data_IF_674409795151
#
_entry.id   IF_674409795151
#
_cell.length_a   1.000
_cell.length_b   1.000
_cell.length_c   1.000
_cell.angle_alpha   90.00
_cell.angle_beta   90.00
_cell.angle_gamma   90.00
#
_symmetry.space_group_name_H-M   'P 1'
#
loop_
_entity.id
_entity.type
_entity.pdbx_description
1 polymer ?
#
# COMPACT_ATOMS: atom_id res chain seq x y z
N UNK A 1 -18.04 -19.43 1.62
CA UNK A 1 -16.28 -19.33 0.64
C UNK A 1 -15.30 -20.17 1.31
N UNK A 2 -15.52 -21.71 1.46
CA UNK A 2 -15.01 -23.05 1.89
C UNK A 2 -15.43 -23.85 0.93
N UNK A 3 -16.19 -23.82 -0.16
CA UNK A 3 -16.77 -25.43 -0.45
C UNK A 3 -15.66 -25.72 -1.65
N UNK A 4 -15.32 -27.19 -1.74
CA UNK A 4 -14.35 -27.17 -2.83
C UNK A 4 -12.94 -27.26 -2.05
N UNK A 5 -12.45 -26.48 -0.63
CA UNK A 5 -11.75 -26.73 0.09
C UNK A 5 -11.14 -25.34 -0.10
N UNK A 6 -9.15 -25.43 0.47
CA UNK A 6 -9.03 -24.13 0.12
C UNK A 6 -7.80 -24.09 -0.62
N UNK A 7 -8.37 -23.22 -1.62
CA UNK A 7 -7.27 -23.38 -3.29
C UNK A 7 -6.04 -22.42 -3.12
N UNK A 8 -4.95 -22.32 -2.84
CA UNK A 8 -3.70 -21.03 -2.52
C UNK A 8 -3.34 -20.89 -4.04
N UNK A 9 -3.15 -19.70 -4.36
CA UNK A 9 -2.05 -19.38 -5.31
C UNK A 9 -1.21 -17.91 -5.03
N UNK A 10 -0.18 -17.77 -5.74
CA UNK A 10 0.66 -16.78 -5.59
C UNK A 10 0.38 -16.07 -7.02
N UNK A 11 -0.30 -14.45 -6.83
CA UNK A 11 -0.07 -13.73 -8.11
C UNK A 11 1.65 -13.11 -8.05
N UNK A 12 2.16 -13.15 -9.14
CA UNK A 12 3.47 -12.35 -9.08
C UNK A 12 3.69 -11.53 -10.54
N UNK A 13 4.80 -11.03 -10.63
CA UNK A 13 5.15 -10.60 -11.96
C UNK A 13 4.33 -9.23 -11.77
N UNK A 14 3.77 -8.73 -10.70
CA UNK A 14 3.02 -7.02 -11.51
C UNK A 14 3.58 -6.15 -11.70
N UNK A 15 3.21 -5.63 -12.77
CA UNK A 15 3.76 -4.29 -13.26
C UNK A 15 4.92 -3.50 -11.77
N UNK A 16 5.35 -2.59 -11.98
CA UNK A 16 5.73 -1.66 -11.25
C UNK A 16 4.74 -0.44 -11.52
N UNK A 17 4.50 -0.04 -12.33
CA UNK A 17 3.33 1.03 -12.89
C UNK A 17 1.79 0.45 -13.39
N UNK A 18 0.89 0.95 -13.21
CA UNK A 18 0.04 0.27 -13.15
C UNK A 18 -0.86 1.49 -14.48
N UNK A 19 -0.49 2.26 -14.86
CA UNK A 19 -0.65 3.57 -15.71
C UNK A 19 0.14 4.96 -15.68
N UNK A 20 -0.43 5.41 -16.58
CA UNK A 20 0.40 7.00 -16.97
C UNK A 20 -0.96 8.16 -16.53
N UNK A 21 -0.43 8.89 -16.14
CA UNK A 21 -1.31 10.18 -15.53
C UNK A 21 -1.62 11.13 -16.76
N UNK A 22 -2.27 12.42 -16.86
CA UNK A 22 -2.74 13.01 -17.64
C UNK A 22 -1.38 13.95 -18.25
N UNK A 23 -0.35 13.94 -17.59
CA UNK A 23 1.29 14.56 -17.82
C UNK A 23 2.15 13.75 -18.29
N UNK A 24 1.65 12.34 -18.49
CA UNK A 24 2.38 11.64 -18.47
C UNK A 24 3.47 10.73 -17.40
N UNK A 25 3.05 10.70 -16.52
CA UNK A 25 4.18 10.48 -15.25
C UNK A 25 3.29 9.07 -15.03
N UNK A 26 4.14 8.24 -14.79
CA UNK A 26 3.85 6.52 -14.27
C UNK A 26 3.30 6.64 -12.87
N UNK A 27 2.10 5.68 -12.82
CA UNK A 27 1.24 5.89 -11.67
C UNK A 27 2.16 4.65 -11.20
N UNK A 28 2.51 4.26 -9.72
CA UNK A 28 2.70 3.36 -9.17
C UNK A 28 1.59 2.27 -9.00
N UNK A 29 1.60 0.72 -9.44
CA UNK A 29 1.03 -0.14 -8.78
C UNK A 29 0.74 -0.66 -7.48
N UNK A 30 2.40 -0.16 -6.86
CA UNK A 30 2.37 -0.69 -5.31
C UNK A 30 3.04 0.68 -4.75
N UNK A 31 3.30 0.21 -3.24
CA UNK A 31 4.05 0.96 -2.83
C UNK A 31 5.82 1.59 -3.46
N UNK A 32 5.99 3.09 -3.41
CA UNK A 32 7.35 3.46 -3.85
C UNK A 32 8.48 2.99 -3.84
N UNK A 33 8.50 1.95 -3.05
CA UNK A 33 9.84 1.47 -2.15
C UNK A 33 10.13 -0.16 -2.81
N UNK A 34 9.08 -0.59 -3.58
CA UNK A 34 8.77 -1.95 -4.24
C UNK A 34 10.02 -1.84 -4.89
N UNK A 35 10.64 -3.15 -5.38
CA UNK A 35 11.84 -3.28 -6.07
C UNK A 35 11.53 -3.78 -7.48
N UNK A 36 11.98 -3.07 -8.85
CA UNK A 36 11.74 -3.75 -9.75
C UNK A 36 12.33 -4.29 -10.36
N UNK A 37 11.98 -5.51 -11.16
CA UNK A 37 13.02 -6.75 -11.96
C UNK A 37 14.35 -6.34 -12.40
N UNK A 38 15.45 -7.20 -11.77
CA UNK A 38 17.14 -6.43 -12.07
C UNK A 38 16.79 -6.59 -13.82
N UNK A 39 16.39 -7.37 -14.27
CA UNK A 39 16.14 -7.63 -15.62
C UNK A 39 15.46 -6.48 -16.65
N UNK A 40 14.68 -6.08 -15.75
CA UNK A 40 13.93 -4.77 -16.58
C UNK A 40 14.60 -3.38 -15.90
N UNK A 41 14.98 -3.00 -15.03
CA UNK A 41 15.82 -2.36 -14.64
C UNK A 41 16.11 -1.19 -15.92
N UNK A 42 16.69 -1.48 -16.57
CA UNK A 42 17.21 -0.79 -17.91
C UNK A 42 15.88 -0.08 -18.54
N UNK A 43 14.69 -0.59 -18.19
CA UNK A 43 13.70 -0.20 -18.99
C UNK A 43 13.54 1.40 -18.75
N UNK A 44 13.45 1.69 -17.09
CA UNK A 44 13.76 3.09 -16.26
C UNK A 44 14.01 3.88 -17.22
N UNK A 45 15.43 3.62 -18.36
CA UNK A 45 15.67 4.62 -18.85
C UNK A 45 15.71 5.39 -19.55
N UNK A 46 15.16 4.33 -20.45
CA UNK A 46 14.34 4.34 -22.29
C UNK A 46 13.87 5.77 -22.28
N UNK A 47 13.23 6.40 -21.57
CA UNK A 47 12.57 7.27 -22.02
C UNK A 47 11.26 7.02 -22.45
N UNK A 48 10.97 6.20 -23.24
CA UNK A 48 9.60 5.71 -23.56
C UNK A 48 8.34 4.88 -22.64
N UNK A 49 7.70 6.35 -22.82
CA UNK A 49 6.50 5.87 -21.42
C UNK A 49 5.86 4.49 -20.98
N UNK A 50 5.69 3.71 -22.59
CA UNK A 50 5.36 2.25 -22.98
C UNK A 50 6.25 1.57 -22.01
N UNK A 51 7.51 1.77 -22.21
CA UNK A 51 8.17 1.05 -22.01
C UNK A 51 7.86 0.89 -19.97
N UNK A 52 8.13 1.97 -19.47
CA UNK A 52 7.49 1.63 -18.27
C UNK A 52 6.50 1.20 -17.50
N UNK A 53 5.47 1.18 -18.47
CA UNK A 53 4.17 -0.25 -18.33
C UNK A 53 4.43 -1.60 -18.72
N UNK A 54 5.71 -1.71 -19.07
CA UNK A 54 6.30 -3.16 -19.19
C UNK A 54 7.15 -3.38 -17.66
N UNK A 55 7.33 -2.61 -17.05
CA UNK A 55 8.60 -2.79 -16.14
C UNK A 55 7.84 -4.24 -14.72
N UNK A 56 8.11 -4.84 -15.15
CA UNK A 56 7.63 -5.64 -13.11
C UNK A 56 8.37 -5.27 -12.24
N UNK A 57 7.49 -5.40 -10.99
CA UNK A 57 8.03 -5.38 -9.76
C UNK A 57 8.02 -6.82 -9.11
N UNK A 58 9.03 -7.17 -7.81
CA UNK A 58 8.91 -7.77 -7.51
C UNK A 58 8.13 -8.01 -6.23
N UNK A 59 6.75 -7.48 -6.52
CA UNK A 59 5.84 -7.75 -5.45
C UNK A 59 4.84 -9.00 -5.67
N UNK A 60 4.16 -9.53 -4.75
CA UNK A 60 3.43 -10.93 -4.87
C UNK A 60 2.43 -10.97 -3.95
N UNK A 61 1.07 -11.02 -4.53
CA UNK A 61 0.12 -11.60 -3.87
C UNK A 61 -0.24 -13.03 -2.92
N UNK A 62 -0.50 -13.34 -1.98
CA UNK A 62 -1.01 -14.39 -1.77
C UNK A 62 -2.36 -14.92 -2.10
N UNK A 63 -3.28 -15.24 -2.84
CA UNK A 63 -4.86 -15.35 -2.98
C UNK A 63 -5.47 -16.34 -2.48
N UNK A 64 -6.20 -16.46 -1.62
CA UNK A 64 -6.98 -18.44 -1.45
C UNK A 64 -8.65 -18.31 -1.97
N UNK A 65 -9.01 -18.78 -2.80
CA UNK A 65 -10.57 -18.84 -3.14
C UNK A 65 -11.29 -17.68 -4.02
N UNK A 66 -10.43 -16.87 -4.51
CA UNK A 66 -10.76 -15.54 -4.84
C UNK A 66 -10.14 -14.43 -3.42
N UNK A 67 -9.98 -14.34 -2.82
CA UNK A 67 -9.57 -13.42 -1.59
C UNK A 67 -8.30 -13.35 -1.63
N UNK A 68 -7.75 -11.93 -1.89
CA UNK A 68 -6.55 -12.02 -1.58
C UNK A 68 -6.30 -11.71 0.14
N UNK A 69 -5.34 -12.51 0.62
CA UNK A 69 -4.80 -12.84 2.07
C UNK A 69 -3.93 -12.26 2.45
N UNK A 70 -3.27 -11.64 1.55
CA UNK A 70 -2.37 -11.11 2.23
C UNK A 70 -0.83 -10.23 0.77
N UNK A 71 -0.47 -9.21 0.91
CA UNK A 71 0.41 -9.23 -0.08
C UNK A 71 2.41 -8.20 0.38
N UNK A 72 2.93 -8.31 -0.47
CA UNK A 72 4.09 -8.29 -0.59
C UNK A 72 4.85 -7.87 -1.03
N UNK A 73 6.10 -7.36 -1.08
CA UNK A 73 7.54 -7.07 -1.75
C UNK A 73 8.94 -7.10 -1.38
N UNK A 74 9.61 -7.16 -2.83
CA UNK A 74 11.47 -7.23 -2.43
C UNK A 74 11.39 -5.30 -2.38
N UNK A 75 12.28 -5.03 -0.94
CA UNK A 75 12.04 -3.43 -1.14
C UNK A 75 13.74 -3.07 -1.78
N UNK A 76 13.17 -1.73 -2.19
CA UNK A 76 14.93 -0.91 -2.77
C UNK A 76 15.69 -0.82 -1.89
N UNK A 77 16.62 -1.40 -1.83
CA UNK A 77 18.09 -0.89 -0.98
C UNK A 77 18.78 -0.44 -1.42
N UNK A 78 18.89 0.14 -2.90
CA UNK A 78 19.47 0.64 -3.95
C UNK A 78 19.57 1.91 -4.20
N UNK A 79 20.01 3.05 -3.61
CA UNK A 79 19.89 4.83 -4.31
C UNK A 79 19.56 4.79 -5.20
N UNK A 80 20.26 4.32 -6.14
CA UNK A 80 20.09 5.06 -7.78
C UNK A 80 19.22 4.54 -8.13
N UNK A 81 18.65 3.63 -7.75
CA UNK A 81 17.59 2.69 -8.31
C UNK A 81 16.23 3.61 -7.61
N UNK A 82 15.53 3.75 -6.32
CA UNK A 82 15.01 4.58 -5.16
C UNK A 82 14.63 5.83 -5.86
N UNK A 83 16.32 6.75 -6.57
CA UNK A 83 16.18 8.26 -7.05
C UNK A 83 15.45 8.02 -8.06
N UNK A 84 15.64 7.41 -9.37
CA UNK A 84 14.90 7.17 -10.66
C UNK A 84 13.90 7.09 -10.47
N UNK A 85 13.40 5.78 -9.79
CA UNK A 85 11.87 5.90 -9.35
C UNK A 85 11.05 6.76 -8.73
N UNK A 86 11.84 7.50 -7.67
CA UNK A 86 11.13 9.01 -7.75
C UNK A 86 11.36 10.27 -8.63
N UNK A 87 12.35 9.99 -9.40
CA UNK A 87 12.36 11.03 -10.74
C UNK A 87 11.34 10.85 -11.60
N UNK A 88 11.05 9.62 -12.15
CA UNK A 88 10.28 8.92 -12.83
C UNK A 88 8.27 9.48 -12.13
N UNK A 89 8.23 9.75 -10.75
CA UNK A 89 7.10 9.74 -10.17
C UNK A 89 6.67 11.45 -9.97
N UNK A 90 7.70 12.07 -10.78
CA UNK A 90 7.75 13.49 -10.31
C UNK A 90 8.10 14.47 -9.31
N UNK A 91 8.44 13.17 -8.12
CA UNK A 91 8.90 13.48 -6.95
C UNK A 91 10.70 14.34 -7.07
N UNK A 92 10.21 15.72 -6.60
CA UNK A 92 11.69 16.21 -6.21
C UNK A 92 12.27 15.94 -4.79
N UNK A 93 13.74 15.88 -5.57
CA UNK A 93 14.66 15.80 -4.07
C UNK A 93 14.46 16.10 -2.42
N UNK A 94 13.84 17.51 -2.37
CA UNK A 94 13.30 18.44 -1.36
C UNK A 94 11.75 17.59 -1.17
N UNK A 95 11.44 17.24 -1.64
CA UNK A 95 10.10 16.34 -1.58
C UNK A 95 9.99 15.20 -0.74
N UNK A 96 10.93 14.27 -1.87
CA UNK A 96 11.39 12.75 -1.18
C UNK A 96 12.16 12.99 0.23
N UNK A 97 12.65 14.01 0.11
CA UNK A 97 13.51 14.23 2.05
C UNK A 97 12.65 14.80 2.51
N UNK A 98 11.45 15.58 2.34
CA UNK A 98 10.30 16.19 3.53
C UNK A 98 9.58 15.01 3.80
N UNK A 99 9.59 14.21 2.76
CA UNK A 99 8.18 12.82 3.33
C UNK A 99 9.45 11.38 3.66
N UNK A 100 10.21 11.31 3.65
CA UNK A 100 11.24 10.29 3.49
C UNK A 100 12.53 10.00 4.02
N UNK A 101 12.84 11.47 4.61
CA UNK A 101 14.33 11.83 4.79
C UNK A 101 14.95 10.84 5.68
N UNK A 102 14.62 10.50 6.61
CA UNK A 102 14.85 9.54 7.53
C UNK A 102 15.01 8.06 7.10
N UNK A 103 14.61 7.45 6.19
CA UNK A 103 14.62 6.67 5.68
C UNK A 103 15.59 5.98 4.88
N UNK A 104 15.54 7.44 4.10
CA UNK A 104 16.90 7.55 2.61
C UNK A 104 18.09 7.09 3.00
N UNK A 105 18.19 8.60 4.60
CA UNK A 105 19.46 8.18 5.42
C UNK A 105 19.65 7.08 5.95
N UNK A 106 18.84 6.57 6.42
CA UNK A 106 19.12 4.80 7.03
C UNK A 106 19.58 4.09 5.98
N UNK A 107 19.19 4.33 4.83
CA UNK A 107 19.41 3.06 3.47
C UNK A 107 21.02 3.71 3.16
N UNK A 108 21.23 4.80 3.28
CA UNK A 108 23.16 5.02 3.17
C UNK A 108 23.83 4.53 3.82
N UNK A 109 23.48 3.83 5.60
CA UNK A 109 24.41 3.07 5.79
C UNK A 109 24.51 1.45 5.55
N UNK A 110 24.21 1.37 4.89
CA UNK A 110 23.78 -0.07 4.21
C UNK A 110 22.79 -0.69 4.26
N UNK A 111 21.53 -0.48 4.46
CA UNK A 111 20.58 -1.17 4.06
C UNK A 111 20.49 -2.37 3.27
N UNK A 112 20.95 -3.60 3.85
CA UNK A 112 20.86 -4.80 3.60
C UNK A 112 19.37 -5.07 2.19
N UNK A 113 19.29 -5.99 0.96
CA UNK A 113 18.33 -6.83 0.34
C UNK A 113 17.58 -7.35 1.61
N UNK A 114 16.50 -6.70 1.33
CA UNK A 114 14.99 -6.63 2.38
C UNK A 114 14.06 -7.04 1.57
N UNK A 115 12.97 -8.01 2.10
CA UNK A 115 11.64 -8.01 1.83
C UNK A 115 10.77 -8.47 3.00
N UNK A 116 9.42 -7.96 2.69
CA UNK A 116 8.60 -8.39 3.57
C UNK A 116 7.09 -8.84 2.85
N UNK A 117 6.23 -9.24 4.01
CA UNK A 117 4.61 -9.39 3.70
C UNK A 117 3.87 -9.90 4.84
N UNK A 118 2.71 -9.14 4.55
CA UNK A 118 1.53 -8.88 5.44
C UNK A 118 0.14 -9.72 5.13
N UNK A 119 -0.15 -10.00 6.31
CA UNK A 119 -1.74 -10.76 5.98
C UNK A 119 -2.36 -9.84 6.72
N UNK A 120 -3.71 -9.53 6.03
CA UNK A 120 -4.58 -9.37 6.33
C UNK A 120 -5.33 -10.65 7.45
N UNK A 121 -5.46 -10.55 8.58
CA UNK A 121 -5.61 -11.69 9.36
C UNK A 121 -7.31 -11.92 9.84
N UNK A 122 -8.08 -10.73 9.99
CA UNK A 122 -9.39 -10.52 9.76
C UNK A 122 -9.92 -11.69 8.79
N UNK A 123 -9.73 -11.48 7.35
CA UNK A 123 -9.99 -12.33 6.03
C UNK A 123 -9.50 -13.67 5.86
N UNK A 124 -8.22 -13.88 6.89
CA UNK A 124 -7.58 -15.16 6.84
C UNK A 124 -8.74 -15.82 7.90
N UNK A 125 -8.91 -15.29 8.62
CA UNK A 125 -10.10 -16.03 10.17
C UNK A 125 -11.16 -16.40 9.43
N UNK A 126 -11.52 -15.39 8.72
CA UNK A 126 -13.18 -15.46 8.26
C UNK A 126 -13.00 -16.34 7.06
N UNK A 127 -12.11 -16.71 6.19
CA UNK A 127 -11.67 -17.45 5.23
C UNK A 127 -12.10 -19.20 6.27
N UNK A 128 -11.48 -19.28 7.26
CA UNK A 128 -10.96 -20.28 7.98
C UNK A 128 -12.23 -20.34 8.78
N UNK A 129 -12.88 -19.72 9.34
CA UNK A 129 -14.60 -20.23 9.68
C UNK A 129 -15.56 -20.14 9.10
N UNK A 130 -15.11 -20.25 7.55
CA UNK A 130 -16.31 -20.61 6.51
C UNK A 130 -17.58 -19.27 6.22
N UNK A 131 -16.78 -17.99 6.92
CA UNK A 131 -17.56 -16.48 6.50
C UNK A 131 -17.42 -15.45 5.56
N UNK A 132 -18.05 -15.13 5.17
CA UNK A 132 -18.00 -14.10 3.95
C UNK A 132 -17.79 -13.05 4.29
N UNK A 133 -17.94 -12.25 5.61
CA UNK A 133 -17.49 -10.96 6.13
C UNK A 133 -17.15 -11.14 7.63
N UNK A 134 -16.06 -10.20 7.74
CA UNK A 134 -15.10 -10.35 9.00
C UNK A 134 -15.22 -9.92 10.05
N UNK A 135 -16.69 -9.11 9.84
CA UNK A 135 -17.42 -8.97 11.00
C UNK A 135 -17.75 -9.80 12.31
N UNK A 136 -17.84 -11.56 11.41
CA UNK A 136 -18.39 -11.89 12.03
C UNK A 136 -17.18 -13.09 13.09
N UNK A 137 -15.88 -12.38 12.55
CA UNK A 137 -14.69 -12.72 13.60
C UNK A 137 -14.12 -11.62 14.49
N UNK A 138 -14.59 -10.49 14.09
CA UNK A 138 -13.92 -9.60 15.05
C UNK A 138 -15.60 -9.09 16.11
N UNK A 139 -15.13 -8.98 17.42
CA UNK A 139 -15.46 -8.86 18.50
C UNK A 139 -16.96 -7.67 18.38
N UNK A 140 -15.78 -6.08 18.24
CA UNK A 140 -17.17 -5.63 18.27
C UNK A 140 -16.63 -4.70 16.53
N UNK A 141 -17.37 -5.17 15.73
CA UNK A 141 -17.27 -4.59 14.32
C UNK A 141 -18.19 -3.30 13.81
N UNK A 142 -17.64 -3.04 13.42
CA UNK A 142 -18.25 -1.05 12.78
C UNK A 142 -19.31 -1.83 11.52
N UNK A 143 -20.21 -0.72 11.24
CA UNK A 143 -21.23 -0.49 10.13
C UNK A 143 -20.17 -0.09 9.22
N UNK A 144 -20.70 0.05 7.84
CA UNK A 144 -20.11 -0.19 6.67
C UNK A 144 -19.98 1.59 6.56
N UNK A 145 -20.62 2.16 7.69
CA UNK A 145 -20.83 4.02 7.61
C UNK A 145 -19.23 4.07 8.94
N UNK A 146 -18.78 2.99 9.28
CA UNK A 146 -17.73 3.28 10.38
C UNK A 146 -18.09 3.65 11.63
N UNK A 147 -19.74 3.37 11.98
CA UNK A 147 -20.05 3.65 13.20
C UNK A 147 -20.21 2.29 13.57
N UNK A 148 -20.50 2.65 15.40
CA UNK A 148 -20.08 1.96 16.67
C UNK A 148 -21.93 1.72 17.35
N UNK A 149 -22.87 0.67 16.65
CA UNK A 149 -24.31 1.19 17.63
C UNK A 149 -23.91 0.48 18.65
N UNK A 150 -23.05 -0.40 19.56
CA UNK A 150 -22.84 -0.64 20.70
C UNK A 150 -22.94 0.56 21.41
N UNK A 151 -21.71 0.75 21.18
CA UNK A 151 -20.83 2.51 22.14
C UNK A 151 -21.87 3.88 21.61
N UNK A 152 -22.28 3.70 20.64
CA UNK A 152 -23.24 5.56 19.58
C UNK A 152 -22.15 6.35 19.28
N UNK A 153 -20.80 5.32 18.96
CA UNK A 153 -19.56 6.40 17.96
C UNK A 153 -19.51 5.90 16.84
N UNK A 154 -19.28 7.36 16.22
CA UNK A 154 -18.59 8.42 16.65
C UNK A 154 -19.39 9.18 17.56
N UNK A 155 -18.69 9.88 18.24
CA UNK A 155 -19.59 10.91 19.71
C UNK A 155 -19.11 12.25 19.31
N UNK A 156 -20.03 13.79 19.58
CA UNK A 156 -19.73 14.94 19.81
C UNK A 156 -18.44 14.64 21.00
N UNK A 157 -17.49 15.70 20.87
CA UNK A 157 -16.47 15.73 21.43
C UNK A 157 -17.06 17.13 22.46
N UNK A 158 -16.45 17.70 23.69
CA UNK A 158 -16.96 18.49 24.93
C UNK A 158 -15.57 20.18 23.78
N UNK A 159 -16.36 21.40 23.67
CA UNK A 159 -15.84 22.45 23.48
C UNK A 159 -14.51 22.57 23.94
N UNK A 160 -14.10 22.22 25.12
CA UNK A 160 -13.04 22.43 26.03
C UNK A 160 -11.99 21.71 25.51
N UNK A 161 -12.09 20.58 25.36
CA UNK A 161 -10.85 19.87 24.70
C UNK A 161 -10.62 20.23 23.17
N UNK A 162 -11.48 20.57 22.67
CA UNK A 162 -11.11 20.78 20.89
C UNK A 162 -9.94 22.15 21.29
N UNK A 163 -10.60 23.25 21.95
CA UNK A 163 -9.85 24.92 22.27
C UNK A 163 -8.47 23.79 23.42
N UNK A 164 -8.11 23.10 23.86
CA UNK A 164 -7.03 22.63 24.97
C UNK A 164 -6.46 21.81 23.72
N UNK A 165 -7.22 21.21 22.52
CA UNK A 165 -6.25 21.03 21.69
C UNK A 165 -5.73 22.17 20.47
N UNK A 166 -6.23 23.56 20.80
CA UNK A 166 -6.13 24.11 19.42
C UNK A 166 -6.79 24.16 18.28
N UNK A 167 -7.66 23.35 18.38
CA UNK A 167 -8.73 23.07 17.32
C UNK A 167 -10.53 23.94 17.09
N UNK A 168 -10.57 23.65 16.07
CA UNK A 168 -11.88 24.21 15.93
C UNK A 168 -12.70 23.54 14.81
N UNK A 169 -13.68 22.96 15.09
CA UNK A 169 -14.70 22.81 13.88
C UNK A 169 -15.59 24.01 13.41
N UNK A 170 -15.06 23.68 11.99
CA UNK A 170 -15.45 24.62 10.65
C UNK A 170 -16.93 23.92 10.56
N UNK A 171 -17.46 25.59 9.84
CA UNK A 171 -19.07 24.64 9.41
C UNK A 171 -18.73 23.94 8.28
N UNK A 172 -19.63 22.92 8.05
CA UNK A 172 -19.87 22.35 6.74
C UNK A 172 -20.12 23.22 5.43
N UNK A 173 -18.91 22.69 4.20
CA UNK A 173 -19.15 23.65 3.30
C UNK A 173 -20.19 22.81 2.53
N UNK A 174 -21.00 23.95 2.18
CA UNK A 174 -21.68 22.70 0.65
C UNK A 174 -21.70 22.40 -0.46
#
# INVERSE_FOLDING_TARGET
VTEGGLQFLWVVDFPLFEALDEAGLPIPAHHPFTMPHDEDVALLDTGDPQDLLTVRSQAYDLVCNGWELGSGSVRIHRPDVQARIFALLGISDEEANAKFGFLLEAFRYGAPPHAGFAFGIDRLVALLAGEENIREVIAFPKTQSGQDPLTKAPTAIDARHLTELGLRVLPKVD
#
